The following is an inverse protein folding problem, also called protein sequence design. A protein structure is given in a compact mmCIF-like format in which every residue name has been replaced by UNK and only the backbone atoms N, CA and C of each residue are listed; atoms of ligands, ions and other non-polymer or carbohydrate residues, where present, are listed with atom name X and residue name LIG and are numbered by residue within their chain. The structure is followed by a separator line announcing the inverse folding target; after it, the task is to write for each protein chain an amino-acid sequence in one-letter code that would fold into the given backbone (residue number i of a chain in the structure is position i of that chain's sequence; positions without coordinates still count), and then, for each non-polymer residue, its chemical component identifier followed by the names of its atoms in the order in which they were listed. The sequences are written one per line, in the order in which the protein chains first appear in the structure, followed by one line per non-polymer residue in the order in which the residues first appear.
data_IF_824741188949
#
_entry.id   IF_824741188949
#
_cell.length_a   1.000
_cell.length_b   1.000
_cell.length_c   1.000
_cell.angle_alpha   90.00
_cell.angle_beta   90.00
_cell.angle_gamma   90.00
#
_symmetry.space_group_name_H-M   'P 1'
#
loop_
_entity.id
_entity.type
_entity.pdbx_description
1 polymer ?
#
# COMPACT_ATOMS: atom_id res chain seq x y z
N UNK A 1 -27.56 -10.93 -51.09
CA UNK A 1 -26.25 -11.41 -50.19
C UNK A 1 -25.45 -10.31 -49.80
N UNK A 2 -25.70 -10.36 -48.32
CA UNK A 2 -25.12 -9.39 -48.07
C UNK A 2 -26.17 -9.39 -46.20
N UNK A 3 -25.22 -10.10 -45.05
CA UNK A 3 -26.30 -10.32 -43.98
C UNK A 3 -25.74 -11.20 -42.95
N UNK A 4 -24.31 -10.99 -42.62
CA UNK A 4 -23.01 -10.91 -41.56
C UNK A 4 -23.32 -10.11 -40.68
N UNK A 5 -24.19 -10.57 -39.76
CA UNK A 5 -23.72 -10.12 -38.29
C UNK A 5 -24.85 -10.33 -37.64
N UNK A 6 -24.62 -11.74 -36.62
CA UNK A 6 -25.03 -11.75 -35.29
C UNK A 6 -24.27 -12.72 -34.51
N UNK A 7 -22.97 -12.01 -33.96
CA UNK A 7 -22.20 -13.12 -32.74
C UNK A 7 -22.49 -11.99 -31.48
N UNK A 8 -23.10 -13.27 -30.47
CA UNK A 8 -23.59 -12.65 -29.26
C UNK A 8 -22.44 -12.56 -29.04
N UNK A 9 -21.70 -11.72 -28.36
CA UNK A 9 -20.66 -11.37 -26.80
C UNK A 9 -21.26 -11.73 -26.02
N UNK A 10 -20.84 -13.29 -25.60
CA UNK A 10 -20.57 -14.01 -24.06
C UNK A 10 -19.33 -13.21 -23.30
N UNK A 11 -19.80 -12.25 -22.78
CA UNK A 11 -18.83 -11.92 -21.65
C UNK A 11 -19.00 -13.09 -20.20
N UNK A 12 -17.91 -13.92 -20.14
CA UNK A 12 -17.58 -14.40 -19.58
C UNK A 12 -16.09 -13.71 -19.06
N UNK A 13 -16.74 -12.85 -18.20
CA UNK A 13 -15.90 -12.16 -16.93
C UNK A 13 -16.24 -12.18 -15.91
N UNK A 14 -16.67 -12.96 -14.70
CA UNK A 14 -17.55 -13.54 -13.38
C UNK A 14 -17.80 -12.02 -12.87
N UNK A 15 -18.68 -11.70 -12.54
CA UNK A 15 -19.59 -10.94 -11.58
C UNK A 15 -19.57 -12.00 -9.91
N UNK A 16 -17.74 -11.35 -9.21
CA UNK A 16 -17.86 -11.42 -7.55
C UNK A 16 -17.69 -10.39 -7.69
N UNK A 17 -18.49 -9.58 -7.29
CA UNK A 17 -18.87 -8.15 -6.30
C UNK A 17 -19.62 -8.89 -5.64
N UNK A 18 -18.83 -9.55 -4.64
CA UNK A 18 -19.25 -9.70 -3.27
C UNK A 18 -20.08 -8.95 -2.56
N UNK A 19 -21.62 -8.97 -2.50
CA UNK A 19 -22.68 -8.20 -1.79
C UNK A 19 -22.48 -8.31 -0.18
N UNK A 20 -21.07 -8.02 0.00
CA UNK A 20 -20.78 -7.74 1.18
C UNK A 20 -21.19 -6.18 1.74
N UNK A 21 -22.41 -5.92 2.29
CA UNK A 21 -23.09 -4.46 2.34
C UNK A 21 -21.72 -3.64 3.51
N UNK A 22 -20.88 -2.82 2.85
CA UNK A 22 -20.07 -1.55 3.46
C UNK A 22 -20.99 -1.04 4.69
N UNK A 23 -20.11 -1.27 5.49
CA UNK A 23 -20.57 -1.00 6.52
C UNK A 23 -20.08 0.70 7.03
N UNK A 24 -21.04 1.41 7.60
CA UNK A 24 -21.12 3.31 7.38
C UNK A 24 -19.75 3.64 8.27
N UNK A 25 -19.14 2.70 9.30
CA UNK A 25 -17.59 3.17 9.54
C UNK A 25 -16.55 3.14 8.40
N UNK A 26 -16.54 1.82 7.57
CA UNK A 26 -15.18 1.21 6.02
C UNK A 26 -16.28 2.61 5.39
N UNK A 27 -17.25 2.67 5.07
CA UNK A 27 -17.93 3.53 3.91
C UNK A 27 -17.16 5.17 4.10
N UNK A 28 -17.46 5.65 5.69
CA UNK A 28 -16.80 6.96 6.03
C UNK A 28 -15.02 6.79 5.78
N UNK A 29 -14.20 5.93 6.27
CA UNK A 29 -13.30 5.41 5.90
C UNK A 29 -12.47 5.96 4.30
N UNK A 30 -13.32 4.92 3.50
CA UNK A 30 -12.71 5.53 1.79
C UNK A 30 -13.39 7.01 1.49
N UNK A 31 -14.62 7.22 2.01
CA UNK A 31 -14.75 9.00 1.29
C UNK A 31 -13.71 9.12 2.21
N UNK A 32 -13.01 9.48 3.20
CA UNK A 32 -11.74 10.03 3.69
C UNK A 32 -10.44 9.86 3.10
N UNK A 33 -10.37 8.79 2.90
CA UNK A 33 -9.24 8.65 1.92
C UNK A 33 -9.64 9.05 0.56
N UNK A 34 -10.69 9.22 -0.16
CA UNK A 34 -10.52 9.41 -1.39
C UNK A 34 -10.60 11.24 -1.09
N UNK A 35 -10.98 11.81 -0.41
CA UNK A 35 -10.93 13.17 -0.18
C UNK A 35 -9.65 13.65 0.11
N UNK A 36 -8.73 12.90 0.96
CA UNK A 36 -7.14 12.81 1.58
C UNK A 36 -6.16 13.01 -0.04
N UNK A 37 -6.86 11.84 -0.72
CA UNK A 37 -5.80 11.53 -2.21
C UNK A 37 -6.24 12.54 -3.06
N UNK A 38 -7.01 13.71 -3.21
CA UNK A 38 -7.55 14.63 -4.04
C UNK A 38 -6.20 15.82 -3.24
N UNK A 39 -6.51 15.94 -1.74
CA UNK A 39 -5.80 17.04 -1.85
C UNK A 39 -4.41 16.58 -1.52
N UNK A 40 -3.52 15.46 -1.32
CA UNK A 40 -2.43 15.32 -1.62
C UNK A 40 -1.97 15.13 -3.19
N UNK A 41 -2.99 15.02 -4.41
CA UNK A 41 -2.61 15.44 -5.28
C UNK A 41 -2.56 16.49 -5.69
N UNK A 42 -3.21 17.62 -5.32
CA UNK A 42 -2.99 18.75 -5.13
C UNK A 42 -2.26 19.92 -5.15
N UNK A 43 -1.96 19.53 -2.86
CA UNK A 43 -0.38 19.88 -2.13
C UNK A 43 0.60 19.16 -2.37
N UNK A 44 0.53 17.86 -2.69
CA UNK A 44 1.42 17.06 -1.73
C UNK A 44 1.27 16.60 -0.55
N UNK A 45 0.14 17.01 0.24
CA UNK A 45 0.39 16.96 1.78
C UNK A 45 -0.30 15.43 2.19
N UNK A 46 0.61 14.86 2.49
CA UNK A 46 0.45 12.93 2.80
C UNK A 46 -0.58 12.99 4.05
N UNK A 47 -1.21 11.98 3.86
CA UNK A 47 -1.82 11.56 5.14
C UNK A 47 -1.90 10.41 5.79
N UNK A 48 -1.99 9.77 7.02
CA UNK A 48 -1.70 8.40 7.53
C UNK A 48 -3.21 8.52 8.64
N UNK A 49 -3.73 7.47 8.63
CA UNK A 49 -4.60 6.60 9.46
C UNK A 49 -3.96 5.74 10.32
N UNK A 50 -4.27 5.75 11.40
CA UNK A 50 -3.52 4.05 12.68
C UNK A 50 -5.60 4.17 12.60
N UNK A 51 -5.40 2.72 11.83
CA UNK A 51 -6.73 1.62 12.48
C UNK A 51 -6.60 1.06 13.56
N UNK A 52 -5.78 1.36 14.11
CA UNK A 52 -5.71 0.26 15.53
C UNK A 52 -6.24 1.29 16.50
N UNK A 53 -6.09 3.00 15.87
CA UNK A 53 -6.46 3.74 17.15
C UNK A 53 -8.18 3.91 16.68
N UNK A 54 -8.74 3.16 16.12
CA UNK A 54 -10.05 3.53 15.84
C UNK A 54 -10.89 2.73 16.53
N UNK A 55 -11.86 3.17 17.22
CA UNK A 55 -13.04 1.62 18.01
C UNK A 55 -13.96 0.96 17.10
N UNK A 56 -13.16 0.05 15.74
CA UNK A 56 -13.29 -0.48 14.92
C UNK A 56 -13.34 -1.75 14.83
N UNK A 57 -14.30 -2.71 14.99
CA UNK A 57 -13.37 -4.40 14.98
C UNK A 57 -13.07 -4.84 13.99
N UNK A 58 -12.42 -6.01 13.84
CA UNK A 58 -11.28 -6.49 12.98
C UNK A 58 -11.98 -6.87 11.83
N UNK A 59 -13.53 -7.61 11.71
CA UNK A 59 -14.13 -7.38 10.28
C UNK A 59 -14.10 -6.45 9.40
N UNK A 60 -14.14 -4.96 10.03
CA UNK A 60 -14.46 -3.76 9.11
C UNK A 60 -12.60 -4.00 8.73
N UNK A 61 -11.75 -3.87 9.32
CA UNK A 61 -10.70 -3.86 8.83
C UNK A 61 -10.46 -4.54 7.93
N UNK A 62 -10.99 -5.65 7.80
CA UNK A 62 -10.62 -6.96 6.83
C UNK A 62 -11.35 -6.20 5.44
N UNK A 63 -13.01 -5.78 5.79
CA UNK A 63 -13.57 -5.49 4.72
C UNK A 63 -12.78 -3.91 4.09
N UNK A 64 -12.45 -3.08 4.78
CA UNK A 64 -11.60 -2.11 4.02
C UNK A 64 -10.24 -2.86 3.51
N UNK A 65 -9.77 -3.47 3.57
CA UNK A 65 -8.69 -3.99 3.23
C UNK A 65 -8.78 -4.82 1.66
N UNK A 66 -10.28 -5.58 2.27
CA UNK A 66 -10.76 -5.97 0.73
C UNK A 66 -11.06 -5.36 -0.30
N UNK A 67 -11.85 -4.09 0.39
CA UNK A 67 -12.35 -2.96 -0.71
C UNK A 67 -11.16 -2.05 -1.33
N UNK A 68 -10.02 -1.93 -0.43
CA UNK A 68 -8.90 -0.96 -1.41
C UNK A 68 -8.16 -2.29 -2.07
N UNK A 69 -8.24 -3.78 -2.08
CA UNK A 69 -7.84 -4.27 -2.92
C UNK A 69 -6.20 -4.49 -2.69
N UNK A 70 -5.29 -5.11 -3.66
CA UNK A 70 -3.44 -4.79 -3.69
C UNK A 70 -3.38 -4.45 -4.72
N UNK A 71 -2.78 -3.36 -5.25
CA UNK A 71 -1.86 -3.24 -6.30
C UNK A 71 -0.91 -3.95 -6.57
N UNK A 72 0.41 -3.07 -7.07
CA UNK A 72 1.20 -3.94 -8.02
C UNK A 72 2.55 -3.68 -7.04
N UNK A 73 2.86 -2.63 -5.94
CA UNK A 73 3.99 -2.80 -5.03
C UNK A 73 3.66 -3.51 -4.02
N UNK A 74 4.51 -4.40 -3.42
CA UNK A 74 4.70 -4.92 -1.81
C UNK A 74 5.91 -5.20 -1.44
N UNK A 75 5.98 -4.63 -0.15
CA UNK A 75 7.70 -4.67 0.53
C UNK A 75 7.22 -4.90 1.53
N UNK A 76 8.40 -5.87 2.08
CA UNK A 76 8.90 -6.26 3.27
C UNK A 76 9.82 -6.31 3.86
N UNK A 77 9.92 -5.71 5.17
CA UNK A 77 10.89 -5.04 6.01
C UNK A 77 11.01 -5.92 7.03
N UNK A 78 12.48 -5.87 7.62
CA UNK A 78 12.84 -6.60 9.00
C UNK A 78 13.59 -5.67 9.93
N UNK A 79 13.45 -3.91 9.56
CA UNK A 79 14.15 -3.46 10.16
C UNK A 79 12.71 -3.19 11.79
N UNK A 80 14.06 -3.41 13.00
CA UNK A 80 12.68 -3.74 14.52
C UNK A 80 11.76 -4.83 14.46
N UNK A 81 11.33 -5.02 13.59
CA UNK A 81 10.62 -6.19 13.21
C UNK A 81 9.73 -6.43 11.79
N UNK A 82 8.86 -7.25 11.72
CA UNK A 82 8.22 -7.61 10.16
C UNK A 82 7.33 -6.86 10.00
N UNK A 83 7.72 -5.96 8.93
CA UNK A 83 6.58 -4.95 8.56
C UNK A 83 6.32 -5.37 6.95
N UNK A 84 5.38 -5.50 6.65
CA UNK A 84 4.16 -5.29 5.47
C UNK A 84 3.61 -4.48 4.96
N UNK A 85 4.17 -3.86 3.90
CA UNK A 85 3.38 -2.71 3.45
C UNK A 85 2.94 -3.07 1.77
N UNK A 86 1.84 -2.58 1.33
CA UNK A 86 1.50 -2.66 -0.22
C UNK A 86 0.50 -1.80 -0.53
N UNK A 87 1.21 -1.26 -1.82
CA UNK A 87 0.25 -0.24 -2.08
C UNK A 87 -1.40 -1.46 -2.88
N UNK A 88 -2.15 -0.42 -2.73
CA UNK A 88 -3.96 -0.95 -3.00
C UNK A 88 -3.78 -0.53 -4.28
N UNK A 89 -5.03 -1.25 -4.49
CA UNK A 89 -5.50 -0.71 -6.36
C UNK A 89 -5.59 0.45 -6.72
N UNK A 90 -5.30 1.56 -5.69
CA UNK A 90 -5.28 2.83 -5.99
C UNK A 90 -4.29 2.99 -5.79
N UNK A 91 -3.52 3.99 -6.51
CA UNK A 91 -2.25 4.68 -6.42
C UNK A 91 -1.85 5.30 -5.51
N UNK A 92 -1.22 5.75 -4.53
CA UNK A 92 -0.79 6.78 -3.54
C UNK A 92 -1.36 6.62 -2.51
N UNK A 93 -2.41 4.94 -2.48
CA UNK A 93 -3.03 4.73 -1.01
C UNK A 93 -2.37 3.22 -0.64
N UNK A 94 -1.22 3.43 0.73
CA UNK A 94 -0.68 2.20 1.07
C UNK A 94 -1.36 1.72 2.12
N UNK A 95 -1.06 0.01 2.43
CA UNK A 95 -1.14 -0.75 3.35
C UNK A 95 -0.39 -0.82 4.50
N UNK A 96 -0.10 -0.37 5.74
CA UNK A 96 1.08 -0.62 6.13
C UNK A 96 1.07 -1.42 7.64
N UNK A 97 1.68 -2.79 8.17
CA UNK A 97 1.34 -3.28 9.31
C UNK A 97 2.67 -3.61 9.72
N UNK A 98 3.24 -2.97 10.80
CA UNK A 98 3.97 -3.77 11.27
C UNK A 98 4.02 -4.82 12.60
N UNK A 99 4.91 -5.50 12.57
CA UNK A 99 4.56 -6.85 13.30
C UNK A 99 5.80 -6.91 14.57
N UNK A 100 5.64 -7.05 15.92
CA UNK A 100 6.87 -7.43 16.35
C UNK A 100 7.42 -8.88 16.35
N UNK A 101 8.45 -9.17 16.63
CA UNK A 101 9.06 -10.13 16.58
C UNK A 101 8.19 -11.81 17.13
N UNK A 102 6.89 -11.04 17.80
CA UNK A 102 6.60 -12.61 18.56
C UNK A 102 5.01 -12.67 17.62
N UNK A 103 5.18 -11.69 16.01
CA UNK A 103 4.16 -11.78 15.06
C UNK A 103 2.79 -11.32 15.68
N UNK A 104 2.93 -10.23 16.84
CA UNK A 104 1.71 -9.57 17.27
C UNK A 104 1.57 -8.51 16.47
N UNK A 105 0.53 -7.80 16.08
CA UNK A 105 0.21 -6.49 15.01
C UNK A 105 0.55 -5.44 16.12
N UNK A 106 1.75 -4.55 15.71
CA UNK A 106 1.87 -3.35 16.50
C UNK A 106 1.18 -1.91 16.28
N UNK A 107 1.11 -1.79 14.87
CA UNK A 107 0.71 -1.24 14.03
C UNK A 107 0.00 -1.27 13.10
N UNK A 108 -1.09 -0.68 12.53
CA UNK A 108 -1.80 -0.78 11.49
C UNK A 108 -2.60 -0.06 10.69
N UNK A 109 -2.02 0.80 9.67
CA UNK A 109 -2.04 2.00 9.07
C UNK A 109 -2.26 1.89 7.54
N UNK A 110 -2.99 3.15 6.91
CA UNK A 110 -3.49 3.39 5.53
C UNK A 110 -2.96 4.69 5.58
N UNK A 111 -1.64 4.59 4.85
CA UNK A 111 -1.02 6.17 4.19
C UNK A 111 -1.87 6.54 2.86
N UNK A 112 -1.76 7.81 2.78
CA UNK A 112 -2.07 8.53 1.36
C UNK A 112 -0.48 9.21 1.13
N UNK A 113 0.15 8.63 -0.02
CA UNK A 113 1.76 9.48 0.10
C UNK A 113 2.31 8.33 -1.31
N UNK A 114 2.93 9.29 -2.10
CA UNK A 114 3.69 8.40 -3.35
C UNK A 114 4.40 7.43 -2.98
N UNK A 115 5.21 7.55 -1.55
CA UNK A 115 6.04 6.72 -1.19
C UNK A 115 6.42 6.63 0.14
N UNK A 116 5.74 5.17 1.23
CA UNK A 116 5.51 5.59 2.38
C UNK A 116 6.84 6.06 3.21
N UNK A 117 7.39 6.80 4.35
CA UNK A 117 8.11 7.11 4.92
C UNK A 117 9.32 5.83 5.08
N UNK A 118 8.94 5.08 5.83
CA UNK A 118 9.53 3.59 6.48
C UNK A 118 10.19 3.16 5.59
N UNK A 119 9.61 3.63 4.05
CA UNK A 119 10.91 2.82 3.07
C UNK A 119 12.05 3.95 2.55
N UNK A 120 12.14 5.28 3.31
CA UNK A 120 13.15 5.91 2.49
C UNK A 120 14.44 5.90 3.02
N UNK A 121 15.60 5.52 2.24
CA UNK A 121 16.57 5.49 3.01
C UNK A 121 16.76 6.80 3.88
N UNK A 122 17.08 7.02 4.64
CA UNK A 122 17.79 8.18 5.23
C UNK A 122 19.05 8.78 4.84
N UNK A 123 19.15 9.87 5.26
CA UNK A 123 20.58 10.66 4.83
C UNK A 123 21.75 10.51 5.21
N UNK A 124 21.55 9.79 6.70
CA UNK A 124 22.69 9.52 7.27
C UNK A 124 22.98 7.74 6.64
N UNK A 125 22.15 6.81 6.66
CA UNK A 125 22.43 5.56 5.95
C UNK A 125 23.15 5.56 4.58
N UNK A 126 22.06 6.72 3.73
CA UNK A 126 23.12 6.88 2.47
C UNK A 126 24.26 7.28 2.20
N UNK A 127 24.80 8.09 3.60
CA UNK A 127 26.03 8.70 3.59
C UNK A 127 27.05 7.32 3.73
N UNK A 128 26.57 6.90 4.52
CA UNK A 128 27.76 5.43 4.80
C UNK A 128 27.32 4.20 3.88
N UNK A 129 26.81 4.21 3.01
CA UNK A 129 26.42 3.37 2.19
C UNK A 129 27.73 3.84 1.32
N UNK A 130 27.60 5.13 0.96
CA UNK A 130 28.49 5.45 0.22
C UNK A 130 29.85 5.42 0.55
N UNK A 131 30.35 5.51 1.73
CA UNK A 131 31.62 5.38 2.47
C UNK A 131 31.81 3.99 2.23
N UNK A 132 31.41 2.86 2.48
CA UNK A 132 31.18 1.72 2.72
C UNK A 132 31.94 0.55 0.91
N UNK A 133 30.56 1.98 -0.28
CA UNK A 133 31.16 1.35 -1.39
C UNK A 133 32.44 1.73 -2.03
N UNK A 134 33.24 3.02 -1.65
CA UNK A 134 34.00 3.52 -1.82
C UNK A 134 35.32 2.75 -1.07
N UNK A 135 35.31 2.14 -0.12
CA UNK A 135 35.93 1.25 0.45
C UNK A 135 35.97 -0.17 -0.48
N UNK A 136 35.20 -0.52 -0.98
CA UNK A 136 35.08 -1.92 -1.41
C UNK A 136 35.61 -1.70 -2.70
N UNK A 137 36.18 -0.70 -3.33
CA UNK A 137 36.29 -0.54 -4.78
C UNK A 137 37.63 -1.20 -4.97
N UNK A 138 38.09 -2.19 -6.14
CA UNK A 138 38.92 -2.16 -6.32
C UNK A 138 40.37 -1.29 -6.66
N UNK A 139 41.18 -0.92 -5.59
CA UNK A 139 42.38 -0.19 -6.17
C UNK A 139 43.15 -1.41 -6.99
N UNK A 140 43.54 -0.16 -8.38
CA UNK A 140 43.86 -0.78 -9.18
C UNK A 140 45.28 -1.19 -9.22
N UNK A 141 45.94 -1.98 -9.31
CA UNK A 141 47.29 -2.60 -8.80
C UNK A 141 46.68 -4.51 -9.20
N UNK A 142 46.43 -4.58 -10.83
CA UNK A 142 47.02 -5.58 -11.29
C UNK A 142 48.25 -4.79 -12.34
N UNK A 143 49.69 -5.59 -11.43
CA UNK A 143 50.69 -4.84 -12.38
C UNK A 143 50.92 -6.63 -13.09
#
# INVERSE_FOLDING_TARGET
MGGLSDIPVVTAADDVASDTAITPAVQALLMELADRLEVFRQTGETHVIDLRSLPMPVAEHELLREWLGVGEVRIELDSLGPTAIHETAYPGIWWVVHRNRDGEVMTQQVEVTACPEIIRSQQEDIHEGLQRLREALPTGESA
#
